data_IF_102067389446
#
_entry.id   IF_102067389446
#
_cell.length_a   1.000
_cell.length_b   1.000
_cell.length_c   1.000
_cell.angle_alpha   90.00
_cell.angle_beta   90.00
_cell.angle_gamma   90.00
#
_symmetry.space_group_name_H-M   'P 1'
#
loop_
_entity.id
_entity.type
_entity.pdbx_description
1 polymer ?
#
# COMPACT_ATOMS: atom_id res chain seq x y z
N UNK A 1 17.49 44.58 -38.12
CA UNK A 1 17.93 44.50 -36.47
C UNK A 1 17.55 42.95 -36.09
N UNK A 2 18.72 42.16 -35.70
CA UNK A 2 19.32 41.12 -35.35
C UNK A 2 19.34 40.94 -33.78
N UNK A 3 17.83 40.01 -33.61
CA UNK A 3 17.66 39.51 -32.12
C UNK A 3 18.31 38.44 -31.56
N UNK A 4 19.60 38.57 -31.03
CA UNK A 4 20.22 37.52 -30.57
C UNK A 4 19.96 36.73 -29.70
N UNK A 5 19.51 35.68 -30.14
CA UNK A 5 19.06 34.41 -28.97
C UNK A 5 19.37 34.85 -27.45
N UNK A 6 18.96 35.03 -26.46
CA UNK A 6 19.55 34.99 -25.36
C UNK A 6 19.58 33.54 -24.98
N UNK A 7 21.07 33.06 -24.59
CA UNK A 7 21.48 31.66 -24.61
C UNK A 7 21.92 31.86 -23.45
N UNK A 8 21.40 32.32 -22.10
CA UNK A 8 21.69 32.08 -21.06
C UNK A 8 21.89 30.35 -20.59
N UNK A 9 22.99 29.95 -19.63
CA UNK A 9 23.68 29.21 -19.54
C UNK A 9 22.63 28.51 -18.69
N UNK A 10 21.99 27.39 -19.13
CA UNK A 10 21.16 26.60 -18.05
C UNK A 10 21.77 26.16 -17.05
N UNK A 11 21.84 26.09 -15.42
CA UNK A 11 22.51 25.71 -14.79
C UNK A 11 21.88 24.66 -14.55
N UNK A 12 22.89 23.93 -14.41
CA UNK A 12 21.92 22.29 -14.51
C UNK A 12 21.42 22.00 -13.30
N UNK A 13 20.48 21.37 -12.92
CA UNK A 13 19.18 21.68 -11.71
C UNK A 13 20.14 21.21 -10.37
N UNK A 14 21.00 20.12 -10.43
CA UNK A 14 22.34 19.30 -9.57
C UNK A 14 23.37 20.27 -8.98
N UNK A 15 23.61 21.64 -9.49
CA UNK A 15 24.07 22.70 -9.40
C UNK A 15 23.69 24.30 -8.56
N UNK A 16 22.25 23.88 -8.32
CA UNK A 16 21.74 24.69 -7.96
C UNK A 16 21.66 24.64 -6.60
N UNK A 17 22.03 26.13 -5.44
CA UNK A 17 21.57 25.62 -3.91
C UNK A 17 20.26 26.10 -3.32
N UNK A 18 19.76 24.24 -2.90
CA UNK A 18 18.44 24.92 -2.52
C UNK A 18 18.53 24.77 -1.32
N UNK A 19 17.88 25.51 -0.24
CA UNK A 19 17.46 25.68 1.14
C UNK A 19 16.86 24.50 1.73
N UNK A 20 16.19 23.23 0.79
CA UNK A 20 16.23 22.05 1.41
C UNK A 20 15.86 20.79 0.36
N UNK A 21 16.54 20.25 -0.20
CA UNK A 21 16.36 18.61 -0.59
C UNK A 21 15.43 17.88 0.14
N UNK A 22 14.14 17.94 -1.05
CA UNK A 22 12.65 16.64 -0.82
C UNK A 22 13.24 15.35 -1.14
N UNK A 23 13.83 15.17 -2.30
CA UNK A 23 13.96 14.22 -2.87
C UNK A 23 15.44 13.47 -2.20
N UNK A 24 16.38 13.54 -1.69
CA UNK A 24 17.18 13.12 -0.47
C UNK A 24 16.55 12.90 0.68
N UNK A 25 15.65 14.08 1.47
CA UNK A 25 15.27 13.18 2.71
C UNK A 25 14.01 12.39 2.49
N UNK A 26 12.93 12.16 1.36
CA UNK A 26 12.42 11.32 0.80
C UNK A 26 12.60 10.01 0.67
N UNK A 27 13.81 10.22 -0.30
CA UNK A 27 14.69 8.78 -0.61
C UNK A 27 15.29 8.34 0.80
N UNK A 28 15.52 8.63 1.97
CA UNK A 28 15.93 8.16 3.53
C UNK A 28 14.98 7.38 4.36
N UNK A 29 14.00 8.35 3.66
CA UNK A 29 12.21 8.07 4.61
C UNK A 29 12.00 6.70 3.73
N UNK A 30 11.98 6.27 2.70
CA UNK A 30 11.65 5.56 2.23
C UNK A 30 12.31 4.12 2.09
N UNK A 31 13.63 4.36 2.37
CA UNK A 31 14.35 3.09 2.54
C UNK A 31 14.14 2.55 4.26
N UNK A 32 13.82 3.42 4.69
CA UNK A 32 13.94 3.04 6.51
C UNK A 32 12.45 2.42 6.57
N UNK A 33 11.48 2.36 5.81
CA UNK A 33 10.18 1.91 5.77
C UNK A 33 10.14 0.11 5.45
N UNK A 34 8.94 -0.40 6.32
CA UNK A 34 9.23 -1.93 6.23
C UNK A 34 7.32 -2.29 5.40
N UNK A 35 8.00 -3.11 4.23
CA UNK A 35 6.41 -3.70 3.72
C UNK A 35 5.66 -4.11 4.74
N UNK A 36 4.05 -3.84 4.58
CA UNK A 36 3.14 -4.38 5.31
C UNK A 36 3.14 -5.97 4.94
N UNK A 37 2.98 -6.70 5.56
CA UNK A 37 2.53 -8.20 5.28
C UNK A 37 0.86 -8.21 5.27
N UNK A 38 0.23 -9.06 4.86
CA UNK A 38 -1.11 -9.53 5.18
C UNK A 38 -1.75 -11.20 4.53
N UNK A 39 -2.11 -11.76 5.60
CA UNK A 39 -2.23 -12.82 5.01
C UNK A 39 -3.45 -13.57 4.31
N UNK A 40 -3.74 -13.92 3.27
CA UNK A 40 -4.82 -14.05 2.48
C UNK A 40 -5.39 -15.79 1.84
N UNK A 41 -6.32 -15.88 2.17
CA UNK A 41 -6.71 -17.28 2.08
C UNK A 41 -5.68 -18.18 2.26
N UNK A 42 -4.49 -18.17 3.10
CA UNK A 42 -3.38 -18.93 3.55
C UNK A 42 -1.73 -18.51 3.27
N UNK A 43 -1.95 -17.55 2.12
CA UNK A 43 -0.67 -17.12 1.25
C UNK A 43 -0.35 -15.30 1.95
N UNK A 44 0.88 -15.82 2.14
CA UNK A 44 1.49 -14.06 2.73
C UNK A 44 1.45 -13.26 1.27
N UNK A 45 0.38 -12.22 1.43
CA UNK A 45 1.57 -10.97 0.50
C UNK A 45 1.97 -10.16 1.02
N UNK A 46 3.08 -9.34 0.09
CA UNK A 46 3.66 -8.17 0.52
C UNK A 46 2.90 -7.00 -0.17
N UNK A 47 2.35 -5.57 0.84
CA UNK A 47 1.20 -4.75 0.47
C UNK A 47 2.55 -3.62 0.23
N UNK A 48 2.93 -2.77 -0.70
CA UNK A 48 3.33 -1.36 -1.03
C UNK A 48 3.91 -0.73 0.63
N UNK A 49 5.15 -0.13 0.79
CA UNK A 49 5.34 0.56 2.19
C UNK A 49 4.69 1.38 2.58
N UNK A 50 3.94 2.16 1.73
CA UNK A 50 2.46 3.35 1.65
C UNK A 50 1.46 3.08 1.00
N UNK A 51 0.29 3.49 1.61
CA UNK A 51 -1.19 3.68 0.49
C UNK A 51 -0.59 4.55 -0.73
N UNK A 52 -1.04 3.90 -1.99
CA UNK A 52 -0.75 4.37 -2.95
C UNK A 52 -1.51 5.59 -3.59
N UNK A 53 -1.14 6.76 -4.31
CA UNK A 53 -1.69 7.63 -3.98
C UNK A 53 -2.75 7.73 -4.94
N UNK A 54 -2.82 6.69 -6.22
CA UNK A 54 -4.15 6.49 -6.86
C UNK A 54 -5.32 6.45 -5.82
N UNK A 55 -5.33 6.12 -4.63
CA UNK A 55 -6.44 5.61 -3.62
C UNK A 55 -6.62 6.78 -3.47
N UNK A 56 -6.47 7.83 -3.22
CA UNK A 56 -6.84 9.15 -2.61
C UNK A 56 -7.56 9.85 -4.01
N UNK A 57 -6.85 9.02 -5.17
CA UNK A 57 -7.64 10.30 -6.54
C UNK A 57 -9.32 9.58 -6.48
N UNK A 58 -8.99 8.10 -6.20
CA UNK A 58 -10.57 7.78 -5.98
C UNK A 58 -11.85 7.91 -5.18
N UNK A 59 -11.01 8.50 -3.66
CA UNK A 59 -11.79 9.07 -3.01
C UNK A 59 -11.93 10.37 -3.05
N UNK A 60 -11.61 10.95 -4.11
CA UNK A 60 -11.39 12.08 -4.20
C UNK A 60 -12.73 12.33 -5.51
N UNK A 61 -12.55 11.34 -6.31
CA UNK A 61 -13.53 11.99 -7.86
C UNK A 61 -15.02 11.04 -7.07
N UNK A 62 -14.86 9.86 -6.03
CA UNK A 62 -16.29 9.61 -5.31
C UNK A 62 -16.78 10.50 -5.05
N UNK A 63 -16.28 11.62 -3.86
CA UNK A 63 -17.08 13.09 -3.46
C UNK A 63 -17.44 14.10 -4.42
N UNK A 64 -16.70 14.14 -5.88
CA UNK A 64 -16.79 14.83 -6.31
C UNK A 64 -18.16 14.88 -7.44
N UNK A 65 -18.54 13.21 -7.11
CA UNK A 65 -19.93 12.98 -8.21
C UNK A 65 -20.76 12.54 -7.25
N UNK A 66 -20.39 13.05 -6.26
CA UNK A 66 -21.76 13.13 -4.99
C UNK A 66 -21.76 12.20 -4.24
N UNK A 67 -21.27 11.19 -4.52
CA UNK A 67 -20.86 9.81 -2.95
C UNK A 67 -20.73 10.77 -1.96
N UNK A 68 -21.35 10.32 -0.87
CA UNK A 68 -20.83 10.55 0.08
C UNK A 68 -19.92 9.44 0.54
N UNK A 69 -19.13 10.16 1.35
CA UNK A 69 -17.79 9.12 2.43
C UNK A 69 -17.93 8.27 2.73
N UNK A 70 -19.59 7.49 2.90
CA UNK A 70 -19.93 6.50 3.24
C UNK A 70 -20.92 5.56 2.39
N UNK A 71 -20.66 6.30 1.66
CA UNK A 71 -21.14 5.08 0.06
C UNK A 71 -19.97 3.85 0.23
N UNK A 72 -20.74 2.89 -0.57
CA UNK A 72 -19.93 1.72 -0.12
C UNK A 72 -18.89 1.86 -1.34
N UNK A 73 -17.67 0.96 -1.08
CA UNK A 73 -16.81 1.15 -2.34
C UNK A 73 -17.71 -0.29 -3.48
N UNK A 74 -18.01 0.01 -4.74
CA UNK A 74 -18.26 -1.27 -5.62
C UNK A 74 -17.72 -2.54 -5.81
N UNK A 75 -17.76 -3.25 -6.19
CA UNK A 75 -16.94 -4.30 -5.93
C UNK A 75 -15.79 -3.98 -7.75
N UNK A 76 -16.36 -3.44 -8.69
CA UNK A 76 -15.00 -2.67 -9.88
C UNK A 76 -14.20 -1.48 -9.25
N UNK A 77 -14.90 -0.64 -8.02
CA UNK A 77 -13.96 0.38 -7.81
C UNK A 77 -13.20 -0.80 -6.78
N UNK A 78 -13.43 -1.61 -5.64
CA UNK A 78 -12.47 -2.50 -5.12
C UNK A 78 -11.24 -3.16 -5.76
N UNK A 79 -12.15 -3.95 -6.66
CA UNK A 79 -11.07 -4.34 -7.77
C UNK A 79 -9.54 -3.70 -8.72
N UNK A 80 -10.01 -2.20 -8.70
CA UNK A 80 -9.30 -1.56 -9.17
C UNK A 80 -8.18 -1.20 -7.64
N UNK A 81 -8.93 -0.25 -6.73
CA UNK A 81 -7.98 -0.74 -5.56
C UNK A 81 -7.28 -1.55 -5.14
N UNK A 82 -7.57 -2.55 -5.23
CA UNK A 82 -6.58 -4.03 -4.91
C UNK A 82 -5.82 -4.14 -5.71
N UNK A 83 -6.00 -3.94 -7.50
CA UNK A 83 -4.75 -4.17 -7.98
C UNK A 83 -3.76 -2.94 -8.40
N UNK A 84 -3.90 -2.26 -7.53
CA UNK A 84 -2.88 -1.06 -7.24
C UNK A 84 -2.50 -1.48 -5.69
N UNK A 85 -2.80 -2.02 -4.99
CA UNK A 85 -1.83 -2.70 -3.58
C UNK A 85 -1.33 -3.88 -3.77
N UNK A 86 -2.00 -4.81 -4.16
CA UNK A 86 -1.68 -6.33 -4.41
C UNK A 86 -1.23 -6.41 -5.26
N UNK A 87 -1.29 -5.61 -6.33
CA UNK A 87 -0.72 -6.20 -8.04
C UNK A 87 -2.04 -6.84 -8.79
N UNK A 88 -2.49 -6.67 -9.89
CA UNK A 88 -3.51 -7.32 -10.77
C UNK A 88 -3.02 -9.07 -10.26
N UNK A 89 -1.85 -9.35 -10.70
CA UNK A 89 -1.49 -10.79 -10.89
C UNK A 89 -1.78 -11.98 -9.62
N UNK A 90 -1.69 -11.04 -8.44
CA UNK A 90 -1.90 -11.80 -6.93
C UNK A 90 -3.30 -11.52 -6.62
N UNK A 91 -4.04 -10.44 -7.24
CA UNK A 91 -5.69 -10.15 -7.23
C UNK A 91 -6.26 -11.38 -7.51
N UNK A 92 -5.30 -11.90 -9.37
CA UNK A 92 -6.06 -13.16 -9.78
C UNK A 92 -6.18 -14.28 -8.70
N UNK A 93 -4.63 -14.25 -9.00
CA UNK A 93 -4.41 -15.40 -7.53
C UNK A 93 -4.91 -15.48 -6.63
N UNK A 94 -5.94 -14.65 -5.88
CA UNK A 94 -6.61 -14.67 -4.63
C UNK A 94 -8.02 -15.19 -5.15
N UNK A 95 -8.42 -14.76 -6.54
CA UNK A 95 -9.79 -15.01 -6.72
C UNK A 95 -9.92 -16.33 -7.06
N UNK A 96 -8.79 -16.80 -7.81
CA UNK A 96 -8.56 -18.16 -8.24
C UNK A 96 -8.70 -19.31 -7.05
N UNK A 97 -8.52 -18.75 -5.87
CA UNK A 97 -8.16 -19.19 -4.83
C UNK A 97 -9.79 -19.36 -3.94
N UNK A 98 -10.67 -18.76 -4.78
CA UNK A 98 -12.25 -18.94 -3.51
C UNK A 98 -12.71 -17.88 -3.29
N UNK A 99 -11.75 -16.12 -3.45
CA UNK A 99 -12.12 -15.04 -2.87
C UNK A 99 -13.43 -14.70 -3.77
N UNK A 100 -14.42 -14.61 -3.77
CA UNK A 100 -16.05 -13.88 -3.94
C UNK A 100 -15.71 -12.75 -4.73
N UNK A 101 -16.51 -11.79 -5.60
CA UNK A 101 -16.16 -10.58 -5.90
C UNK A 101 -17.11 -9.86 -4.78
N UNK A 102 -17.96 -10.68 -4.11
CA UNK A 102 -18.81 -9.80 -3.43
C UNK A 102 -17.69 -9.49 -1.85
N UNK A 103 -16.55 -10.06 -1.65
CA UNK A 103 -15.56 -9.64 -1.03
C UNK A 103 -14.85 -8.99 -1.14
N UNK A 104 -14.62 -8.61 -2.23
CA UNK A 104 -13.71 -7.60 -2.63
C UNK A 104 -13.83 -6.47 -1.78
N UNK A 105 -14.67 -6.03 -1.34
CA UNK A 105 -14.79 -4.56 0.01
C UNK A 105 -14.25 -4.96 1.32
N UNK A 106 -14.62 -6.29 1.39
CA UNK A 106 -13.78 -6.35 3.02
C UNK A 106 -12.17 -6.88 2.88
N UNK A 107 -12.23 -7.49 1.93
CA UNK A 107 -10.71 -7.88 1.48
C UNK A 107 -9.99 -5.85 1.42
N UNK A 108 -10.09 -5.16 0.64
CA UNK A 108 -10.10 -3.42 0.74
C UNK A 108 -9.81 -3.13 2.24
N UNK A 109 -11.00 -3.51 3.11
CA UNK A 109 -10.59 -2.57 4.18
C UNK A 109 -10.01 -3.39 5.07
N UNK A 110 -9.82 -4.63 5.03
CA UNK A 110 -8.29 -5.28 5.72
C UNK A 110 -7.25 -4.83 5.64
N UNK A 111 -7.18 -4.60 3.90
CA UNK A 111 -5.71 -4.04 3.72
C UNK A 111 -5.13 -2.17 4.20
N UNK A 112 -7.05 -1.52 3.96
CA UNK A 112 -6.43 -0.19 4.45
C UNK A 112 -6.49 -0.11 6.33
N UNK A 113 -7.22 -0.83 6.77
CA UNK A 113 -6.65 -1.18 8.41
C UNK A 113 -5.30 -1.41 8.86
N UNK A 114 -4.75 -2.38 7.84
CA UNK A 114 -3.35 -2.09 8.24
C UNK A 114 -2.34 -1.00 8.11
N UNK A 115 -2.55 -0.27 7.15
CA UNK A 115 -2.21 1.23 7.28
C UNK A 115 -2.46 1.47 8.31
N UNK A 116 -3.67 2.01 8.74
CA UNK A 116 -4.35 2.73 9.90
C UNK A 116 -3.40 2.42 11.20
N UNK A 117 -3.36 1.06 11.42
CA UNK A 117 -2.99 0.51 12.76
C UNK A 117 -1.33 1.40 12.30
N UNK A 118 -0.93 1.18 11.47
CA UNK A 118 0.36 1.59 11.41
C UNK A 118 0.86 2.47 11.61
N UNK A 119 -0.22 3.87 11.28
CA UNK A 119 0.02 5.21 11.63
C UNK A 119 -0.22 5.73 12.96
N UNK A 120 -0.87 4.57 13.79
CA UNK A 120 -1.36 4.83 14.95
C UNK A 120 -0.12 4.28 15.95
N UNK A 121 0.78 3.65 15.61
CA UNK A 121 1.66 3.00 16.33
C UNK A 121 3.07 3.72 15.32
N UNK A 122 3.10 4.50 15.78
CA UNK A 122 5.18 4.99 14.94
C UNK A 122 5.74 4.73 16.24
N UNK A 123 6.82 3.20 15.81
CA UNK A 123 7.50 2.97 16.62
C UNK A 123 7.23 1.30 17.15
N UNK A 124 6.40 0.80 16.63
CA UNK A 124 5.96 -0.18 17.51
C UNK A 124 6.58 -1.14 15.75
N UNK A 125 8.02 -1.97 16.22
CA UNK A 125 8.35 -2.89 15.23
C UNK A 125 7.00 -3.93 14.81
N UNK A 126 6.98 -3.52 13.64
CA UNK A 126 5.83 -4.66 13.20
C UNK A 126 6.13 -6.61 13.74
N UNK A 127 5.40 -7.31 14.97
CA UNK A 127 6.27 -7.60 15.38
C UNK A 127 5.67 -9.20 14.88
N UNK A 128 6.00 -9.82 13.73
CA UNK A 128 5.18 -11.13 13.09
C UNK A 128 4.34 -11.85 14.23
N UNK A 129 3.38 -11.97 13.84
CA UNK A 129 2.61 -12.99 14.51
C UNK A 129 3.83 -13.84 14.27
N UNK A 130 3.94 -14.56 15.92
CA UNK A 130 4.64 -15.72 16.67
C UNK A 130 4.59 -17.23 15.80
N UNK A 131 4.68 -17.60 14.58
CA UNK A 131 4.71 -18.93 13.91
C UNK A 131 4.14 -19.39 15.05
N UNK A 132 2.95 -19.90 15.51
CA UNK A 132 2.39 -20.85 16.05
C UNK A 132 1.95 -22.06 15.24
N UNK A 133 3.11 -23.27 15.00
CA UNK A 133 3.38 -24.44 14.31
C UNK A 133 2.44 -25.02 14.85
N UNK A 134 0.91 -25.41 15.47
CA UNK A 134 0.07 -26.04 15.54
C UNK A 134 0.89 -27.68 15.08
N UNK A 135 1.15 -28.38 16.25
CA UNK A 135 1.62 -30.11 15.76
C UNK A 135 2.39 -30.66 16.10
N UNK A 136 2.86 -31.32 17.31
CA UNK A 136 3.39 -32.48 17.52
C UNK A 136 3.15 -33.10 18.70
N UNK A 137 2.06 -34.15 18.75
CA UNK A 137 1.66 -34.80 19.91
C UNK A 137 2.91 -35.35 20.40
N UNK A 138 2.26 -35.32 21.49
CA UNK A 138 3.20 -36.60 22.57
C UNK A 138 2.68 -36.39 23.90
N UNK A 139 1.55 -37.12 23.79
CA UNK A 139 0.96 -37.59 25.18
C UNK A 139 1.60 -38.86 25.99
N UNK A 140 2.86 -39.19 26.29
CA UNK A 140 2.79 -40.12 27.54
C UNK A 140 2.30 -40.22 28.43
N UNK A 141 1.33 -41.83 28.62
CA UNK A 141 0.90 -42.05 29.92
C UNK A 141 1.87 -43.01 29.98
N UNK A 142 2.64 -43.14 31.67
CA UNK A 142 3.09 -43.72 32.00
C UNK A 142 2.29 -44.77 33.21
N UNK A 143 2.16 -46.05 33.14
CA UNK A 143 1.75 -47.02 33.99
C UNK A 143 2.15 -46.81 35.74
#
# INVERSE_FOLDING_TARGET
MTGLPNNEPAIPDDEIEVDYDFDEAWRERKAARVAPRVRILGKVYTLPNSLPAKLILFAVAARKNGRAAADEVDAEEAFDMLSALLGEANLIDIMQRGLEIDDLPDLLDTCQRVYRDRQERPGGKAQAPALRIAGATGSTPSA
#
